data_IF_917743623022
#
_entry.id   IF_917743623022
#
_cell.length_a   1.000
_cell.length_b   1.000
_cell.length_c   1.000
_cell.angle_alpha   90.00
_cell.angle_beta   90.00
_cell.angle_gamma   90.00
#
_symmetry.space_group_name_H-M   'P 1'
#
loop_
_entity.id
_entity.type
_entity.pdbx_description
1 polymer ?
#
# COMPACT_ATOMS: atom_id res chain seq x y z
N UNK A 1 -3.87 24.43 -15.95
CA UNK A 1 -2.38 24.70 -15.95
C UNK A 1 -1.82 23.42 -16.15
N UNK A 2 -1.24 23.71 -17.18
CA UNK A 2 -0.08 22.05 -17.81
C UNK A 2 0.73 21.90 -16.75
N UNK A 3 0.35 20.86 -16.32
CA UNK A 3 1.83 20.02 -15.27
C UNK A 3 2.65 20.38 -15.65
N UNK A 4 3.49 20.84 -15.98
CA UNK A 4 5.51 20.42 -16.18
C UNK A 4 5.87 19.45 -15.78
N UNK A 5 5.63 18.15 -17.09
CA UNK A 5 6.04 16.71 -16.57
C UNK A 5 7.11 17.39 -15.61
N UNK A 6 7.36 16.61 -15.43
CA UNK A 6 8.90 16.86 -14.79
C UNK A 6 9.61 15.74 -15.62
N UNK A 7 10.56 16.32 -16.43
CA UNK A 7 11.77 16.08 -17.58
C UNK A 7 12.40 14.80 -17.18
N UNK A 8 11.61 13.83 -16.44
CA UNK A 8 12.15 12.28 -16.47
C UNK A 8 12.52 11.66 -17.68
N UNK A 9 12.13 12.26 -19.05
CA UNK A 9 13.90 12.00 -19.63
C UNK A 9 15.10 11.94 -19.36
N UNK A 10 14.99 11.34 -18.16
CA UNK A 10 16.27 10.22 -18.46
C UNK A 10 15.89 9.74 -19.72
N UNK A 11 16.72 10.37 -21.01
CA UNK A 11 17.81 9.46 -21.62
C UNK A 11 18.62 8.58 -20.99
N UNK A 12 18.27 7.96 -20.65
CA UNK A 12 18.74 6.49 -20.27
C UNK A 12 18.85 5.95 -21.49
N UNK A 13 19.81 6.32 -22.24
CA UNK A 13 20.65 5.41 -23.14
C UNK A 13 21.62 4.53 -21.70
N UNK A 14 20.82 3.68 -21.49
CA UNK A 14 21.36 2.28 -20.53
C UNK A 14 21.69 2.05 -21.97
N UNK A 15 23.31 2.24 -22.28
CA UNK A 15 24.56 1.30 -22.65
C UNK A 15 23.92 0.43 -22.32
N UNK A 16 23.03 -0.79 -22.68
CA UNK A 16 22.69 -2.16 -21.85
C UNK A 16 23.58 -2.59 -23.25
N UNK A 17 25.12 -2.87 -21.78
CA UNK A 17 26.44 -3.79 -21.97
C UNK A 17 25.79 -4.96 -22.23
N UNK A 18 25.04 -5.36 -23.38
CA UNK A 18 24.99 -6.92 -23.13
C UNK A 18 26.35 -7.41 -23.03
N UNK A 19 26.60 -7.97 -21.70
CA UNK A 19 27.54 -8.39 -21.30
C UNK A 19 28.89 -9.45 -22.14
N UNK A 20 29.66 -9.39 -22.96
CA UNK A 20 30.43 -10.23 -23.75
C UNK A 20 30.86 -11.58 -22.71
N UNK A 21 30.08 -12.26 -22.45
CA UNK A 21 30.09 -13.59 -21.81
C UNK A 21 30.04 -15.05 -22.63
N UNK A 22 31.23 -15.01 -23.73
CA UNK A 22 31.34 -16.47 -23.94
C UNK A 22 32.00 -16.01 -25.74
N UNK A 23 33.06 -17.23 -25.81
CA UNK A 23 34.02 -16.86 -26.84
C UNK A 23 33.63 -16.90 -27.95
N UNK A 24 31.99 -16.55 -28.48
CA UNK A 24 31.36 -16.38 -29.57
C UNK A 24 31.92 -14.73 -30.38
N UNK A 25 31.88 -14.66 -31.61
CA UNK A 25 32.20 -13.19 -32.19
C UNK A 25 31.31 -11.70 -31.45
N UNK A 26 31.76 -10.61 -30.97
CA UNK A 26 31.24 -9.77 -30.40
C UNK A 26 29.74 -9.28 -30.99
N UNK A 27 28.23 -9.70 -30.78
CA UNK A 27 27.48 -9.49 -31.03
C UNK A 27 27.67 -7.96 -31.75
N UNK A 28 27.13 -7.33 -32.98
CA UNK A 28 27.57 -6.33 -33.57
C UNK A 28 25.95 -5.36 -33.16
N UNK A 29 25.97 -4.47 -32.51
CA UNK A 29 24.32 -2.96 -32.25
C UNK A 29 23.68 -3.33 -32.95
N UNK A 30 23.85 -3.47 -34.36
CA UNK A 30 22.47 -3.57 -35.27
C UNK A 30 22.40 -5.17 -35.21
N UNK A 31 22.76 -6.23 -34.75
CA UNK A 31 22.05 -7.37 -34.57
C UNK A 31 21.41 -7.51 -33.12
N UNK A 32 22.31 -6.22 -32.51
CA UNK A 32 21.02 -6.90 -30.66
C UNK A 32 19.44 -6.14 -31.05
N UNK A 33 19.84 -4.55 -32.21
CA UNK A 33 18.65 -4.01 -31.91
C UNK A 33 17.37 -4.45 -32.77
N UNK A 34 18.12 -5.83 -33.74
CA UNK A 34 17.39 -6.58 -34.60
C UNK A 34 16.53 -7.50 -33.25
N UNK A 35 17.40 -8.28 -32.46
CA UNK A 35 16.97 -9.50 -31.73
C UNK A 35 15.77 -8.30 -30.98
N UNK A 36 16.37 -7.08 -30.39
CA UNK A 36 15.76 -6.39 -29.13
C UNK A 36 14.17 -6.45 -29.94
N UNK A 37 14.15 -5.98 -31.55
CA UNK A 37 12.53 -5.38 -31.95
C UNK A 37 11.53 -7.31 -32.39
N UNK A 38 12.66 -7.79 -32.38
CA UNK A 38 12.24 -9.31 -33.03
C UNK A 38 10.98 -9.74 -31.61
N UNK A 39 12.21 -9.22 -30.58
CA UNK A 39 11.41 -10.10 -28.82
C UNK A 39 10.34 -8.98 -28.44
N UNK A 40 10.42 -7.64 -29.11
CA UNK A 40 9.45 -6.97 -28.57
C UNK A 40 7.72 -7.29 -29.64
N UNK A 41 8.46 -7.65 -30.31
CA UNK A 41 7.23 -7.98 -31.57
C UNK A 41 6.49 -9.17 -31.25
N UNK A 42 7.18 -10.14 -30.66
CA UNK A 42 6.66 -11.44 -30.20
C UNK A 42 6.31 -11.51 -28.84
N UNK A 43 6.55 -10.43 -27.91
CA UNK A 43 5.52 -9.91 -26.78
C UNK A 43 4.25 -9.62 -27.11
N UNK A 44 4.27 -8.79 -27.97
CA UNK A 44 2.98 -8.34 -28.36
C UNK A 44 1.91 -9.00 -29.05
N UNK A 45 2.46 -10.17 -29.98
CA UNK A 45 1.94 -10.72 -31.03
C UNK A 45 1.27 -11.39 -29.47
N UNK A 46 2.20 -12.12 -28.51
CA UNK A 46 1.74 -12.83 -27.71
C UNK A 46 0.22 -12.23 -27.13
N UNK A 47 0.21 -10.70 -26.50
CA UNK A 47 -0.80 -10.38 -26.05
C UNK A 47 -1.44 -10.29 -26.88
N UNK A 48 -1.49 -9.74 -27.87
CA UNK A 48 -2.68 -9.79 -29.22
C UNK A 48 -3.34 -11.29 -29.49
N UNK A 49 -2.95 -12.03 -29.43
CA UNK A 49 -3.83 -13.76 -29.27
C UNK A 49 -4.10 -14.11 -28.21
N UNK A 50 -4.39 -13.45 -27.02
CA UNK A 50 -4.85 -13.77 -25.94
C UNK A 50 -4.69 -15.02 -25.73
N UNK A 51 -3.26 -15.75 -26.07
CA UNK A 51 -3.23 -17.41 -26.04
C UNK A 51 -2.10 -17.97 -25.14
N UNK A 52 -1.87 -16.39 -24.07
CA UNK A 52 -1.31 -16.44 -22.72
C UNK A 52 -2.03 -15.91 -21.77
N UNK A 53 -3.14 -15.88 -21.65
CA UNK A 53 -3.93 -15.96 -20.31
C UNK A 53 -4.16 -16.85 -19.86
N UNK A 54 -3.18 -17.15 -18.70
CA UNK A 54 -3.50 -18.98 -18.34
C UNK A 54 -5.16 -18.74 -18.04
N UNK A 55 -5.88 -19.69 -17.54
CA UNK A 55 -7.46 -19.76 -17.53
C UNK A 55 -7.52 -18.93 -16.20
N UNK A 56 -6.66 -18.60 -15.32
CA UNK A 56 -6.67 -17.70 -13.54
C UNK A 56 -5.92 -16.21 -13.85
N UNK A 57 -5.99 -16.07 -15.25
CA UNK A 57 -6.26 -14.25 -15.44
C UNK A 57 -4.82 -13.90 -15.12
N UNK A 58 -4.03 -14.11 -14.90
CA UNK A 58 -2.86 -13.94 -14.10
C UNK A 58 -1.94 -13.07 -15.22
N UNK A 59 -1.37 -12.88 -16.94
CA UNK A 59 -1.32 -11.97 -17.45
C UNK A 59 -1.50 -10.40 -17.37
N UNK A 60 -2.73 -10.08 -17.30
CA UNK A 60 -3.26 -9.06 -17.60
C UNK A 60 -3.04 -7.83 -16.90
N UNK A 61 -2.71 -8.32 -15.36
CA UNK A 61 -2.72 -7.19 -14.39
C UNK A 61 -1.35 -6.56 -14.84
N UNK A 62 0.02 -7.34 -14.86
CA UNK A 62 1.73 -6.65 -14.96
C UNK A 62 1.65 -5.74 -16.59
N UNK A 63 0.57 -5.51 -17.63
CA UNK A 63 0.77 -5.60 -18.85
C UNK A 63 0.28 -4.07 -18.78
N UNK A 64 -0.71 -4.02 -17.78
CA UNK A 64 -1.42 -2.84 -17.79
C UNK A 64 -0.21 -2.09 -16.95
N UNK A 65 0.68 -2.63 -16.20
CA UNK A 65 1.87 -1.53 -15.17
C UNK A 65 2.90 -1.72 -16.29
N UNK A 66 3.18 -2.62 -17.64
CA UNK A 66 3.84 -2.00 -18.69
C UNK A 66 4.00 -1.20 -19.47
N UNK A 67 2.39 -0.87 -19.70
CA UNK A 67 2.19 -0.15 -20.82
C UNK A 67 2.22 1.24 -19.52
N UNK A 68 2.13 1.74 -18.96
CA UNK A 68 2.12 2.94 -17.91
C UNK A 68 3.75 3.13 -18.07
N UNK A 69 4.32 2.51 -17.58
CA UNK A 69 5.80 2.34 -17.40
C UNK A 69 6.48 2.94 -18.77
N UNK A 70 6.24 2.12 -19.82
CA UNK A 70 6.27 2.70 -21.25
C UNK A 70 6.17 3.98 -21.70
N UNK A 71 4.87 4.36 -21.12
CA UNK A 71 4.31 5.82 -21.29
C UNK A 71 5.02 6.54 -20.63
N UNK A 72 5.92 5.92 -19.19
CA UNK A 72 6.78 6.86 -18.79
C UNK A 72 8.02 7.25 -19.01
N UNK A 73 8.06 6.65 -19.94
CA UNK A 73 9.35 6.75 -20.84
C UNK A 73 10.28 6.08 -20.41
N UNK A 74 10.12 4.76 -19.68
CA UNK A 74 11.21 3.45 -19.61
C UNK A 74 11.39 3.25 -20.63
N UNK A 75 12.50 2.38 -20.85
CA UNK A 75 13.20 1.89 -21.99
C UNK A 75 11.88 -0.05 -21.80
N UNK A 76 11.68 -0.42 -22.72
CA UNK A 76 11.01 -1.21 -22.76
C UNK A 76 11.04 -2.78 -21.86
N UNK A 77 12.58 -3.27 -22.11
CA UNK A 77 13.05 -4.16 -21.42
C UNK A 77 12.94 -3.71 -19.98
N UNK A 78 12.96 -3.02 -19.46
CA UNK A 78 13.59 -2.49 -17.88
C UNK A 78 12.20 -2.31 -17.69
N UNK A 79 10.99 -1.74 -18.60
CA UNK A 79 9.60 -1.81 -17.96
C UNK A 79 9.22 -2.80 -18.04
N UNK A 80 9.08 -4.29 -18.26
CA UNK A 80 8.66 -5.54 -18.79
C UNK A 80 9.48 -6.23 -17.50
N UNK A 81 10.42 -5.78 -17.20
CA UNK A 81 10.94 -6.59 -15.95
C UNK A 81 10.11 -5.95 -14.72
N UNK A 82 10.28 -4.07 -14.48
CA UNK A 82 10.24 -3.74 -13.72
C UNK A 82 8.09 -4.29 -12.92
N UNK A 83 7.64 -4.42 -13.79
CA UNK A 83 6.21 -4.90 -14.12
C UNK A 83 6.00 -6.35 -13.91
N UNK A 84 6.82 -7.43 -14.72
CA UNK A 84 7.11 -8.80 -13.70
C UNK A 84 7.51 -8.54 -12.16
N UNK A 85 8.16 -7.71 -11.88
CA UNK A 85 8.96 -7.88 -11.16
C UNK A 85 7.77 -7.35 -9.31
N UNK A 86 7.00 -6.05 -9.57
CA UNK A 86 6.33 -5.81 -8.95
C UNK A 86 4.74 -6.80 -8.78
N UNK A 87 4.53 -7.71 -9.57
CA UNK A 87 3.91 -9.12 -9.52
C UNK A 87 3.87 -9.75 -8.43
N UNK A 88 2.93 -10.08 -7.42
CA UNK A 88 3.24 -11.27 -6.91
C UNK A 88 3.47 -12.50 -7.20
N UNK A 89 4.73 -13.59 -6.22
CA UNK A 89 5.56 -14.26 -6.70
C UNK A 89 4.47 -15.49 -7.85
N UNK A 90 3.13 -15.89 -6.77
CA UNK A 90 2.35 -16.83 -7.34
C UNK A 90 1.58 -16.13 -8.47
N UNK A 91 1.58 -15.32 -9.01
CA UNK A 91 0.98 -14.56 -10.44
C UNK A 91 1.93 -14.26 -11.51
N UNK A 92 2.93 -14.45 -11.44
CA UNK A 92 4.56 -14.03 -11.87
C UNK A 92 4.59 -15.34 -13.49
N UNK A 93 4.25 -14.64 -14.64
CA UNK A 93 4.12 -15.19 -15.83
C UNK A 93 5.23 -14.47 -16.88
N UNK A 94 5.99 -15.49 -17.33
CA UNK A 94 7.24 -16.39 -16.91
C UNK A 94 7.15 -16.75 -15.23
N UNK A 95 7.43 -17.63 -14.71
CA UNK A 95 7.79 -18.21 -13.38
C UNK A 95 9.22 -17.65 -12.60
N UNK A 96 10.04 -17.60 -13.38
CA UNK A 96 11.51 -17.57 -13.20
C UNK A 96 12.11 -16.34 -14.26
N UNK A 97 12.90 -15.61 -13.57
CA UNK A 97 13.77 -14.20 -13.85
C UNK A 97 14.44 -14.40 -15.59
N UNK A 98 14.90 -15.81 -15.22
CA UNK A 98 15.65 -16.60 -16.79
C UNK A 98 14.77 -17.11 -17.67
N UNK A 99 14.25 -17.16 -17.58
CA UNK A 99 12.82 -17.78 -18.54
C UNK A 99 11.90 -16.24 -18.90
N UNK A 100 11.67 -15.05 -18.37
CA UNK A 100 11.78 -14.06 -18.42
C UNK A 100 12.66 -13.10 -19.48
N UNK A 101 13.92 -13.62 -18.73
CA UNK A 101 15.41 -12.87 -19.61
C UNK A 101 15.63 -13.55 -21.38
N UNK A 102 15.32 -14.72 -21.19
CA UNK A 102 15.36 -15.71 -22.17
C UNK A 102 14.58 -15.47 -23.62
N UNK A 103 13.09 -16.06 -22.72
CA UNK A 103 12.04 -16.31 -23.71
C UNK A 103 11.42 -15.02 -24.17
N UNK A 104 11.00 -14.15 -23.63
CA UNK A 104 10.39 -12.70 -23.78
C UNK A 104 11.54 -11.58 -23.97
N UNK A 105 12.52 -11.53 -23.21
CA UNK A 105 13.33 -10.12 -23.42
C UNK A 105 14.13 -10.57 -24.27
N UNK A 106 14.76 -11.59 -24.85
CA UNK A 106 15.53 -11.77 -25.99
C UNK A 106 17.25 -11.31 -25.20
N UNK A 107 17.17 -11.79 -23.79
CA UNK A 107 18.83 -11.62 -23.47
C UNK A 107 19.50 -13.08 -23.52
N UNK A 108 20.75 -13.06 -23.38
CA UNK A 108 21.65 -14.37 -23.33
C UNK A 108 21.21 -14.47 -22.15
N UNK A 109 21.00 -14.03 -20.78
CA UNK A 109 21.08 -14.36 -19.06
C UNK A 109 20.54 -13.31 -18.59
N UNK A 110 20.29 -13.70 -17.68
CA UNK A 110 19.49 -12.99 -16.51
C UNK A 110 20.17 -11.98 -15.49
N UNK A 111 21.44 -12.42 -15.98
CA UNK A 111 22.73 -12.10 -14.81
C UNK A 111 22.90 -10.16 -15.69
N UNK A 112 22.61 -9.78 -17.31
CA UNK A 112 22.30 -8.26 -17.88
C UNK A 112 21.38 -7.59 -16.61
N UNK A 113 20.10 -8.33 -16.23
CA UNK A 113 19.01 -7.68 -15.62
C UNK A 113 19.39 -7.41 -14.00
N UNK A 114 20.93 -8.29 -13.59
CA UNK A 114 21.10 -7.89 -12.47
C UNK A 114 21.90 -6.83 -12.75
N UNK A 115 22.88 -6.51 -13.38
CA UNK A 115 23.73 -5.39 -13.92
C UNK A 115 22.96 -3.87 -14.20
N UNK A 116 21.35 -4.18 -14.80
CA UNK A 116 20.92 -3.05 -14.75
C UNK A 116 20.50 -2.50 -13.46
N UNK A 117 20.07 -3.24 -12.52
CA UNK A 117 19.54 -2.90 -10.96
C UNK A 117 20.82 -2.44 -10.36
N UNK A 118 22.36 -2.79 -10.34
CA UNK A 118 23.27 -2.32 -10.04
C UNK A 118 23.58 -0.81 -10.41
N UNK A 119 23.29 -0.68 -11.76
CA UNK A 119 23.63 0.34 -12.81
C UNK A 119 22.22 1.58 -12.04
N UNK A 120 21.31 1.42 -12.05
CA UNK A 120 19.85 2.05 -11.94
C UNK A 120 19.23 1.64 -10.73
N UNK A 121 19.41 2.16 -9.62
CA UNK A 121 18.75 2.10 -8.47
C UNK A 121 17.68 2.28 -8.34
N UNK A 122 16.95 3.08 -8.94
CA UNK A 122 15.38 3.68 -9.33
C UNK A 122 14.47 2.80 -10.30
N UNK A 123 15.20 1.69 -10.77
CA UNK A 123 14.42 0.17 -11.05
C UNK A 123 13.64 -0.30 -9.64
N UNK A 124 14.32 -0.85 -8.75
CA UNK A 124 14.05 -1.40 -7.49
C UNK A 124 12.86 -0.11 -6.62
N UNK A 125 13.25 0.80 -6.79
CA UNK A 125 12.45 2.06 -5.90
C UNK A 125 11.04 1.96 -6.89
N UNK A 126 11.48 1.76 -8.25
CA UNK A 126 9.95 1.75 -8.97
C UNK A 126 9.18 0.29 -8.67
N UNK A 127 9.56 -1.30 -8.78
CA UNK A 127 9.55 -2.18 -8.50
C UNK A 127 8.71 -1.66 -6.48
N UNK A 128 9.22 -1.42 -5.99
CA UNK A 128 8.52 -1.12 -4.39
C UNK A 128 7.12 -0.15 -4.47
N UNK A 129 7.52 0.79 -5.32
CA UNK A 129 6.00 1.94 -5.75
C UNK A 129 5.16 1.53 -5.88
N UNK A 130 4.77 0.50 -6.98
CA UNK A 130 4.07 -0.41 -7.51
C UNK A 130 3.40 -1.45 -6.68
N UNK A 131 4.27 -2.07 -6.00
CA UNK A 131 4.05 -2.66 -5.00
C UNK A 131 3.44 -2.58 -4.02
N UNK A 132 3.37 -1.26 -3.15
CA UNK A 132 2.98 -0.51 -2.41
C UNK A 132 1.43 0.67 -2.79
N UNK A 133 1.47 0.64 -4.21
CA UNK A 133 0.32 0.90 -5.03
C UNK A 133 -0.83 -0.06 -4.87
N UNK A 134 -0.57 -1.79 -5.24
CA UNK A 134 -1.60 -2.16 -5.25
C UNK A 134 -1.86 -2.02 -3.53
N UNK A 135 -1.50 -2.42 -2.50
CA UNK A 135 -1.43 -2.27 -1.22
C UNK A 135 -2.54 -1.68 -1.10
N UNK A 136 -2.13 0.19 -1.71
CA UNK A 136 -3.20 1.09 -1.29
C UNK A 136 -4.57 1.00 -2.02
N UNK A 137 -4.53 0.47 -2.95
CA UNK A 137 -6.01 0.18 -3.95
C UNK A 137 -6.88 -0.60 -2.67
N UNK A 138 -6.67 -1.73 -2.01
CA UNK A 138 -7.18 -2.31 -0.97
C UNK A 138 -7.37 -2.12 -0.13
N UNK A 139 -6.52 -0.58 0.61
CA UNK A 139 -6.58 0.43 1.94
C UNK A 139 -8.24 0.57 1.90
N UNK A 140 -9.35 0.82 1.09
CA UNK A 140 -10.53 0.84 1.55
C UNK A 140 -11.32 -0.05 2.07
N UNK A 141 -10.90 -1.23 1.11
CA UNK A 141 -11.76 -2.95 1.55
C UNK A 141 -11.71 -3.57 2.94
N UNK A 142 -9.78 -3.08 3.02
CA UNK A 142 -9.69 -3.20 4.70
C UNK A 142 -10.75 -2.36 5.91
N UNK A 143 -10.70 -0.82 5.61
CA UNK A 143 -11.22 -0.02 6.55
C UNK A 143 -12.52 -0.94 6.20
N UNK A 144 -12.81 -1.04 5.42
CA UNK A 144 -14.64 -1.58 5.34
C UNK A 144 -14.74 -3.07 6.06
N UNK A 145 -13.98 -3.98 6.11
CA UNK A 145 -14.15 -5.41 7.21
C UNK A 145 -13.48 -4.57 8.29
N UNK A 146 -12.70 -3.81 8.92
CA UNK A 146 -12.71 -3.81 9.99
C UNK A 146 -13.77 -2.75 10.61
N UNK A 147 -14.09 -1.86 10.06
CA UNK A 147 -15.46 -1.55 10.48
C UNK A 147 -16.64 -2.04 11.19
N UNK A 148 -17.02 -3.35 9.81
CA UNK A 148 -17.71 -4.91 9.99
C UNK A 148 -17.27 -5.40 10.86
N UNK A 149 -15.87 -5.75 10.95
CA UNK A 149 -15.73 -6.89 12.36
C UNK A 149 -16.02 -5.83 13.32
N UNK A 150 -15.84 -4.45 13.82
CA UNK A 150 -15.91 -3.65 14.84
C UNK A 150 -17.17 -3.39 15.07
N UNK A 151 -18.51 -3.16 14.25
CA UNK A 151 -19.52 -3.57 14.88
C UNK A 151 -20.49 -4.74 15.23
N UNK A 152 -19.52 -5.77 14.84
CA UNK A 152 -19.87 -7.53 15.47
C UNK A 152 -19.78 -7.64 17.31
N UNK A 153 -20.62 -7.82 17.84
CA UNK A 153 -20.48 -7.99 19.48
C UNK A 153 -19.89 -9.07 20.22
N UNK A 154 -19.07 -9.57 19.02
CA UNK A 154 -18.11 -10.78 19.66
C UNK A 154 -17.22 -10.63 20.18
N UNK A 155 -16.70 -11.23 21.00
CA UNK A 155 -15.36 -10.83 22.21
C UNK A 155 -14.10 -11.36 20.86
N UNK A 156 -14.38 -11.87 20.04
CA UNK A 156 -13.18 -11.91 19.40
C UNK A 156 -12.58 -11.19 18.29
N UNK A 157 -13.50 -10.08 18.15
CA UNK A 157 -13.67 -8.28 17.40
C UNK A 157 -12.98 -7.27 18.20
N UNK A 158 -12.61 -7.66 19.65
CA UNK A 158 -12.35 -7.08 20.13
C UNK A 158 -11.10 -6.13 20.09
N UNK A 159 -10.10 -6.47 19.45
CA UNK A 159 -8.74 -5.99 18.95
C UNK A 159 -9.22 -4.88 17.67
N UNK A 160 -9.96 -5.37 16.79
CA UNK A 160 -10.70 -4.44 15.91
C UNK A 160 -11.42 -3.35 16.17
N UNK A 161 -12.05 -3.53 17.31
CA UNK A 161 -12.98 -2.14 17.93
C UNK A 161 -11.98 -1.21 18.41
N UNK A 162 -10.66 -1.78 19.28
CA UNK A 162 -9.67 -1.05 20.17
C UNK A 162 -8.67 -0.60 18.86
N UNK A 163 -8.71 -1.17 17.78
CA UNK A 163 -7.37 -0.22 16.85
C UNK A 163 -8.31 0.68 16.00
N UNK A 164 -9.93 0.62 15.76
CA UNK A 164 -10.81 1.29 15.64
C UNK A 164 -10.60 2.80 16.13
N UNK A 165 -11.11 2.44 17.67
CA UNK A 165 -10.83 3.79 18.57
C UNK A 165 -9.82 4.23 18.34
N UNK A 166 -8.48 3.44 18.64
CA UNK A 166 -7.31 4.38 18.46
C UNK A 166 -7.33 4.88 16.89
N UNK A 167 -7.69 4.67 15.80
CA UNK A 167 -7.47 5.25 15.05
C UNK A 167 -8.32 6.64 15.03
N UNK A 168 -9.53 6.36 15.46
CA UNK A 168 -10.58 7.69 15.59
C UNK A 168 -10.10 8.72 16.82
N UNK A 169 -9.29 8.20 17.73
CA UNK A 169 -8.64 9.15 18.71
C UNK A 169 -9.65 9.06 19.67
N UNK A 170 -10.67 7.73 19.94
CA UNK A 170 -11.26 8.24 21.02
C UNK A 170 -10.57 6.79 21.98
N UNK A 171 -9.45 6.34 21.85
CA UNK A 171 -8.51 5.83 22.65
C UNK A 171 -7.10 5.82 22.16
N UNK A 172 -6.30 6.08 23.69
CA UNK A 172 -5.33 6.45 23.92
C UNK A 172 -4.31 4.93 24.47
N UNK A 173 -3.89 4.44 23.60
CA UNK A 173 -2.49 3.28 24.64
C UNK A 173 -1.83 3.53 25.52
N UNK A 174 -2.19 2.71 26.92
CA UNK A 174 -1.54 3.38 28.13
C UNK A 174 0.22 3.76 27.82
N UNK A 175 0.86 2.48 26.71
CA UNK A 175 2.01 3.06 26.67
C UNK A 175 2.65 4.46 25.64
N UNK A 176 1.24 4.94 25.15
CA UNK A 176 1.76 6.39 24.31
C UNK A 176 1.35 7.28 25.85
N UNK A 177 0.63 7.20 26.57
CA UNK A 177 -0.19 8.21 27.56
C UNK A 177 1.33 8.12 28.50
N UNK A 178 1.60 6.81 28.95
CA UNK A 178 2.91 7.18 29.69
C UNK A 178 4.00 7.79 29.56
N UNK A 179 4.79 7.45 27.65
CA UNK A 179 5.80 8.44 26.90
C UNK A 179 5.64 9.66 27.02
N UNK A 180 3.97 10.20 26.85
CA UNK A 180 3.61 11.71 26.78
C UNK A 180 3.60 12.07 28.38
N UNK A 181 3.47 11.72 29.39
CA UNK A 181 4.02 11.88 30.67
C UNK A 181 5.43 12.12 30.93
N UNK A 182 6.46 11.22 30.59
CA UNK A 182 8.07 11.12 30.55
C UNK A 182 8.28 12.01 29.95
N UNK A 183 7.73 12.72 28.59
CA UNK A 183 7.94 13.97 27.63
C UNK A 183 7.90 15.51 28.07
N UNK A 184 7.39 15.61 29.51
CA UNK A 184 6.81 16.02 30.12
C UNK A 184 5.70 17.27 28.95
N UNK A 185 5.25 16.71 28.40
CA UNK A 185 4.05 17.32 27.33
C UNK A 185 2.80 17.07 28.48
N UNK A 186 2.55 16.36 29.23
CA UNK A 186 1.84 16.31 29.91
C UNK A 186 1.88 16.17 32.00
N UNK A 187 1.68 17.18 32.07
CA UNK A 187 2.07 17.74 33.76
C UNK A 187 1.07 17.44 34.65
N UNK A 188 1.37 16.07 35.05
CA UNK A 188 0.24 15.71 36.13
C UNK A 188 0.64 16.05 37.21
N UNK A 189 0.23 16.99 38.00
CA UNK A 189 0.76 16.96 40.00
C UNK A 189 0.15 15.53 40.57
N UNK A 190 -1.23 14.89 40.08
CA UNK A 190 -1.24 13.98 40.65
C UNK A 190 -1.30 12.29 39.43
N UNK A 191 -1.98 11.64 40.31
CA UNK A 191 -1.99 9.86 39.57
C UNK A 191 -2.76 10.15 38.59
N UNK A 192 -3.04 9.41 37.65
CA UNK A 192 -3.90 9.36 36.66
C UNK A 192 -5.11 8.56 37.01
N UNK A 193 -5.43 8.02 38.58
CA UNK A 193 -6.99 8.32 38.90
C UNK A 193 -7.32 9.09 39.21
N UNK A 194 -6.61 10.27 40.13
CA UNK A 194 -7.32 11.40 40.25
C UNK A 194 -7.43 12.68 39.47
N UNK A 195 -7.10 12.29 38.52
CA UNK A 195 -7.71 13.49 37.04
C UNK A 195 -8.94 13.15 36.80
N UNK A 196 -9.46 14.67 36.95
CA UNK A 196 -11.31 14.77 36.35
C UNK A 196 -11.29 14.34 34.86
N UNK A 197 -12.60 13.87 34.94
CA UNK A 197 -13.04 13.41 33.70
C UNK A 197 -12.81 14.10 32.38
N UNK A 198 -13.35 15.84 32.64
CA UNK A 198 -12.72 16.64 31.66
C UNK A 198 -11.14 16.83 31.14
N UNK A 199 -10.11 16.32 31.86
CA UNK A 199 -9.11 16.14 32.11
C UNK A 199 -8.17 14.78 30.95
N UNK A 200 -8.86 13.90 31.66
CA UNK A 200 -8.97 12.92 30.67
C UNK A 200 -9.40 12.87 29.84
N UNK A 201 -10.34 13.83 29.06
CA UNK A 201 -10.86 13.62 27.81
C UNK A 201 -10.00 14.87 26.85
N UNK A 202 -9.30 15.73 27.32
CA UNK A 202 -8.54 16.50 27.24
C UNK A 202 -7.71 16.21 26.32
N UNK A 203 -7.23 14.67 27.21
CA UNK A 203 -5.89 14.14 27.12
C UNK A 203 -6.32 12.86 25.70
N UNK A 204 -7.14 12.10 25.21
CA UNK A 204 -8.04 11.47 24.76
C UNK A 204 -7.42 12.12 23.35
N UNK A 205 -7.18 13.99 22.89
CA UNK A 205 -7.56 14.47 22.10
C UNK A 205 -9.16 14.79 21.62
N UNK A 206 -9.84 14.58 22.18
CA UNK A 206 -11.43 15.06 22.19
C UNK A 206 -11.30 16.32 22.22
N UNK A 207 -11.98 17.20 21.40
CA UNK A 207 -12.25 18.66 21.47
C UNK A 207 -13.31 18.93 22.38
N UNK A 208 -13.10 19.11 23.22
CA UNK A 208 -14.22 19.10 24.66
C UNK A 208 -15.02 20.28 24.21
N UNK A 209 -14.54 21.64 23.66
CA UNK A 209 -15.35 22.71 23.00
C UNK A 209 -16.80 22.29 22.15
N UNK A 210 -16.43 20.86 21.08
CA UNK A 210 -17.43 20.56 20.52
C UNK A 210 -18.59 19.73 21.00
N UNK A 211 -18.20 19.43 21.64
CA UNK A 211 -18.87 17.67 22.63
C UNK A 211 -20.16 18.66 24.17
N UNK A 212 -19.04 19.20 24.64
CA UNK A 212 -19.87 19.59 26.08
C UNK A 212 -21.05 20.38 26.15
N UNK A 213 -21.19 21.40 25.37
CA UNK A 213 -22.85 21.53 25.25
C UNK A 213 -23.74 20.69 24.72
N UNK A 214 -23.44 19.54 23.86
CA UNK A 214 -24.42 18.26 23.94
C UNK A 214 -24.46 17.47 24.85
N UNK A 215 -23.30 17.12 25.90
CA UNK A 215 -23.40 16.37 26.80
C UNK A 215 -24.40 17.07 28.62
N UNK A 216 -24.54 18.57 28.17
CA UNK A 216 -24.81 19.30 29.23
C UNK A 216 -26.45 19.24 29.09
N UNK A 217 -26.76 19.42 27.92
CA UNK A 217 -28.42 19.42 27.00
C UNK A 217 -29.21 18.13 27.70
N UNK A 218 -28.35 16.75 27.68
CA UNK A 218 -29.24 15.62 28.04
C UNK A 218 -29.55 15.44 29.63
N UNK A 219 -28.76 16.08 30.45
CA UNK A 219 -28.62 15.88 32.04
C UNK A 219 -29.91 16.65 32.41
N UNK A 220 -30.54 17.31 32.07
CA UNK A 220 -32.33 18.24 32.54
C UNK A 220 -32.84 17.61 32.30
N UNK A 221 -32.74 16.70 31.31
CA UNK A 221 -34.43 15.95 31.01
C UNK A 221 -34.38 14.11 32.07
N UNK A 222 -33.39 14.22 32.70
CA UNK A 222 -33.73 12.84 33.23
C UNK A 222 -34.07 13.37 35.06
N UNK A 223 -34.16 14.62 35.25
CA UNK A 223 -34.73 14.73 36.78
C UNK A 223 -36.11 14.83 37.01
N UNK A 224 -37.29 14.53 35.78
CA UNK A 224 -38.53 14.07 36.31
C UNK A 224 -39.35 12.60 36.22
N UNK A 225 -39.25 12.28 37.71
CA UNK A 225 -39.75 11.27 37.76
C UNK A 225 -40.01 9.88 39.00
N UNK A 226 -39.50 10.43 40.04
CA UNK A 226 -39.44 9.88 41.29
C UNK A 226 -41.14 10.21 42.09
N UNK A 227 -42.04 10.24 41.23
CA UNK A 227 -43.66 10.19 42.27
C UNK A 227 -43.70 8.44 42.99
N UNK A 228 -43.36 9.14 44.36
CA UNK A 228 -43.59 8.23 45.43
C UNK A 228 -45.23 7.81 44.74
N UNK A 229 -45.12 6.42 44.75
CA UNK A 229 -46.69 5.89 45.09
C UNK A 229 -46.63 4.93 45.94
N UNK A 230 -47.10 5.43 47.56
CA UNK A 230 -46.97 4.80 48.07
C UNK A 230 -48.20 4.00 48.04
N UNK A 231 -48.31 2.64 48.53
CA UNK A 231 -50.22 1.97 48.23
C UNK A 231 -50.01 1.62 50.30
N UNK A 232 -51.22 2.10 50.76
CA UNK A 232 -51.77 1.79 51.86
C UNK A 232 -51.94 0.14 52.14
N UNK A 233 -51.37 -0.48 52.45
CA UNK A 233 -51.82 -1.61 53.24
C UNK A 233 -53.30 -1.75 53.77
N UNK A 234 -54.14 -2.65 52.97
CA UNK A 234 -55.46 -3.11 53.49
C UNK A 234 -55.18 -4.60 53.88
N UNK A 235 -56.11 -4.50 55.05
CA UNK A 235 -55.89 -5.74 55.90
C UNK A 235 -56.62 -7.14 55.77
#
# INVERSE_FOLDING_TARGET
MPLDRPNLQLSLELNLDDGEEGSGQPITHERALEISNAARSALMARVQADTLVPADGGMTEWMDDYFMLVNKGWDWRVATWIAWASTPRDGRWPETQEELATEILGLTSDRVISTWRQKNPAIDVTVGALQTERLFQHRGDVFDALIESAKTKDYKNHQDRKLFLEMTGDYVPMHQLKALMASGKLRFSKGLKDLKEEELWQLAGGNWEVLGPMLDDQSDHLAVGEEKNAEPLAE
#
